data_IF_152023099349
#
_entry.id   IF_152023099349
#
_cell.length_a   1.000
_cell.length_b   1.000
_cell.length_c   1.000
_cell.angle_alpha   90.00
_cell.angle_beta   90.00
_cell.angle_gamma   90.00
#
_symmetry.space_group_name_H-M   'P 1'
#
loop_
_entity.id
_entity.type
_entity.pdbx_description
1 polymer ?
#
# COMPACT_ATOMS: atom_id res chain seq x y z
N UNK A 1 27.66 29.28 -4.78
CA UNK A 1 26.17 29.55 -4.32
C UNK A 1 26.41 30.81 -3.26
N UNK A 2 26.02 32.19 -3.56
CA UNK A 2 26.08 33.27 -3.30
C UNK A 2 24.90 33.38 -1.58
N UNK A 3 25.76 34.02 -0.72
CA UNK A 3 24.85 34.18 0.53
C UNK A 3 23.46 34.64 0.74
N UNK A 4 22.87 35.04 -0.26
CA UNK A 4 21.70 35.64 -1.21
C UNK A 4 20.83 34.60 -0.85
N UNK A 5 21.23 33.37 -1.77
CA UNK A 5 20.60 32.46 -2.09
C UNK A 5 20.48 31.23 -0.71
N UNK A 6 20.96 31.26 -0.12
CA UNK A 6 21.42 30.58 1.33
C UNK A 6 20.40 31.22 2.03
N UNK A 7 20.01 32.32 1.90
CA UNK A 7 19.28 33.49 3.14
C UNK A 7 17.68 33.06 2.38
N UNK A 8 17.49 33.29 1.32
CA UNK A 8 16.04 33.24 0.52
C UNK A 8 15.20 31.77 1.01
N UNK A 9 16.75 30.52 0.54
CA UNK A 9 16.09 29.49 0.66
C UNK A 9 15.58 29.20 2.27
N UNK A 10 16.48 29.58 3.38
CA UNK A 10 15.63 29.46 4.56
C UNK A 10 14.60 29.78 4.60
N UNK A 11 14.27 31.25 4.62
CA UNK A 11 12.96 31.67 4.22
C UNK A 11 11.72 30.63 3.52
N UNK A 12 11.78 30.29 2.73
CA UNK A 12 11.18 29.52 2.02
C UNK A 12 10.63 28.14 2.93
N UNK A 13 12.03 27.71 3.19
CA UNK A 13 11.84 26.41 4.39
C UNK A 13 11.10 26.71 5.31
N UNK A 14 11.52 27.97 6.30
CA UNK A 14 10.90 28.29 7.02
C UNK A 14 8.78 28.48 7.13
N UNK A 15 9.03 29.59 6.15
CA UNK A 15 7.83 29.83 5.64
C UNK A 15 6.99 28.61 5.10
N UNK A 16 7.40 27.45 4.71
CA UNK A 16 6.96 26.19 4.39
C UNK A 16 6.29 24.95 5.92
N UNK A 17 7.65 25.29 6.96
CA UNK A 17 7.37 24.95 8.27
C UNK A 17 6.43 25.06 8.56
N UNK A 18 5.89 26.62 8.59
CA UNK A 18 5.29 27.44 9.41
C UNK A 18 3.56 27.14 8.82
N UNK A 19 3.76 27.38 7.48
CA UNK A 19 2.44 26.76 6.59
C UNK A 19 2.08 25.38 7.29
N UNK A 20 2.99 24.27 7.45
CA UNK A 20 2.37 23.29 7.57
C UNK A 20 2.27 22.53 9.11
N UNK A 21 2.73 23.88 10.28
CA UNK A 21 2.40 23.81 11.82
C UNK A 21 1.05 24.49 11.57
N UNK A 22 0.56 25.57 10.81
CA UNK A 22 -0.45 26.14 10.60
C UNK A 22 -1.72 24.95 10.23
N UNK A 23 -1.70 24.71 9.26
CA UNK A 23 -1.89 23.07 8.82
C UNK A 23 -3.00 22.24 9.59
N UNK A 24 -1.66 21.60 10.54
CA UNK A 24 -2.11 20.93 11.54
C UNK A 24 -2.57 21.60 13.12
N UNK A 25 -2.62 22.53 13.07
CA UNK A 25 -3.24 23.12 14.21
C UNK A 25 -4.49 23.75 13.73
N UNK A 26 -4.79 24.00 12.15
CA UNK A 26 -6.42 24.05 11.70
C UNK A 26 -6.85 22.43 11.83
N UNK A 27 -5.83 21.40 11.49
CA UNK A 27 -6.83 20.15 11.48
C UNK A 27 -7.24 19.63 12.52
N UNK A 28 -6.38 20.08 14.04
CA UNK A 28 -6.99 19.48 15.02
C UNK A 28 -8.40 20.07 15.71
N UNK A 29 -8.57 21.31 15.10
CA UNK A 29 -10.29 21.77 15.07
C UNK A 29 -11.16 21.34 14.23
N UNK A 30 -10.83 20.95 12.70
CA UNK A 30 -11.69 21.04 12.16
C UNK A 30 -11.06 19.64 11.10
N UNK A 31 -11.47 18.52 10.97
CA UNK A 31 -11.22 17.52 10.19
C UNK A 31 -11.46 18.06 8.81
N UNK A 32 -12.44 18.51 8.26
CA UNK A 32 -13.50 18.77 7.25
C UNK A 32 -11.99 19.48 6.53
N UNK A 33 -11.25 20.64 6.97
CA UNK A 33 -10.12 21.60 6.15
C UNK A 33 -9.32 20.46 5.41
N UNK A 34 -8.93 19.23 6.10
CA UNK A 34 -8.07 18.28 5.45
C UNK A 34 -8.59 17.60 4.38
N UNK A 35 -10.17 17.16 4.89
CA UNK A 35 -10.21 16.94 3.83
C UNK A 35 -10.55 17.25 2.52
N UNK A 36 -11.11 18.74 2.53
CA UNK A 36 -11.06 19.60 1.22
C UNK A 36 -9.68 19.86 0.38
N UNK A 37 -8.14 19.59 1.50
CA UNK A 37 -7.11 20.02 1.28
C UNK A 37 -6.70 18.83 0.45
N UNK A 38 -7.38 17.50 1.05
CA UNK A 38 -6.38 16.74 0.46
C UNK A 38 -7.32 16.24 -1.05
N UNK A 39 -8.55 16.63 -0.88
CA UNK A 39 -9.30 16.45 -2.42
C UNK A 39 -8.80 17.41 -3.55
N UNK A 40 -8.48 18.62 -3.36
CA UNK A 40 -7.54 19.82 -3.89
C UNK A 40 -6.25 19.29 -4.39
N UNK A 41 -5.65 18.68 -3.28
CA UNK A 41 -4.05 17.75 -3.89
C UNK A 41 -4.55 17.26 -4.73
N UNK A 42 -5.68 15.92 -4.36
CA UNK A 42 -5.26 14.76 -5.19
C UNK A 42 -5.97 15.16 -7.19
N UNK A 43 -6.85 16.52 -7.32
CA UNK A 43 -7.05 17.29 -7.93
C UNK A 43 -5.77 17.49 -8.92
N UNK A 44 -5.27 18.74 -8.19
CA UNK A 44 -3.83 19.12 -8.33
C UNK A 44 -2.85 17.70 -9.31
N UNK A 45 -2.71 16.49 -8.47
CA UNK A 45 -1.99 15.43 -9.00
C UNK A 45 -2.48 15.21 -9.93
N UNK A 46 -3.30 15.10 -10.18
CA UNK A 46 -4.51 14.68 -11.40
C UNK A 46 -3.70 15.20 -12.71
N UNK A 47 -4.15 16.88 -12.57
CA UNK A 47 -3.58 17.83 -13.75
C UNK A 47 -1.87 18.26 -13.70
N UNK A 48 -1.11 17.90 -13.51
CA UNK A 48 -0.03 17.80 -12.88
C UNK A 48 1.32 18.05 -14.07
N UNK A 49 0.81 17.36 -15.33
CA UNK A 49 1.04 17.51 -16.48
C UNK A 49 1.70 18.63 -17.52
N UNK A 50 0.96 20.01 -17.06
CA UNK A 50 0.81 21.01 -17.84
C UNK A 50 1.95 22.04 -17.23
N UNK A 51 2.41 21.39 -16.22
CA UNK A 51 3.62 22.09 -15.03
C UNK A 51 5.06 21.50 -15.73
N UNK A 52 6.24 22.55 -15.65
CA UNK A 52 7.48 22.29 -15.53
C UNK A 52 8.09 21.60 -14.86
N UNK A 53 8.94 20.52 -15.35
CA UNK A 53 9.28 19.53 -14.72
C UNK A 53 9.76 19.79 -13.32
N UNK A 54 10.61 20.95 -12.88
CA UNK A 54 10.87 21.21 -11.46
C UNK A 54 9.58 21.44 -10.64
N UNK A 55 8.62 22.28 -11.03
CA UNK A 55 7.64 22.15 -10.44
C UNK A 55 6.62 20.85 -9.90
N UNK A 56 6.74 20.00 -11.22
CA UNK A 56 6.30 19.08 -11.17
C UNK A 56 6.47 18.22 -9.75
N UNK A 57 8.25 17.84 -9.98
CA UNK A 57 8.67 17.12 -9.22
C UNK A 57 8.93 17.40 -7.48
N UNK A 58 8.56 18.78 -7.30
CA UNK A 58 8.61 19.34 -6.17
C UNK A 58 7.20 19.54 -5.27
N UNK A 59 5.70 19.30 -6.03
CA UNK A 59 4.53 19.27 -6.03
C UNK A 59 4.71 17.54 -5.11
N UNK A 60 5.26 16.79 -6.44
CA UNK A 60 4.99 15.51 -6.47
C UNK A 60 5.54 15.08 -4.82
N UNK A 61 6.87 15.38 -4.65
CA UNK A 61 7.89 15.18 -3.35
C UNK A 61 6.39 15.78 -1.95
N UNK A 62 6.42 17.04 -2.07
CA UNK A 62 5.10 17.12 -0.84
C UNK A 62 4.18 16.52 -0.85
N UNK A 63 3.50 15.98 -2.25
CA UNK A 63 2.43 14.85 -1.85
C UNK A 63 2.85 13.70 -1.39
N UNK A 64 4.18 13.03 -1.86
CA UNK A 64 4.79 11.80 -0.99
C UNK A 64 5.06 12.21 -0.07
N UNK A 65 5.82 13.19 0.78
CA UNK A 65 6.44 13.28 2.05
C UNK A 65 4.71 13.94 3.00
N UNK A 66 3.83 14.80 3.18
CA UNK A 66 3.12 15.45 3.33
C UNK A 66 1.87 14.94 3.31
N UNK A 67 1.19 14.96 2.12
CA UNK A 67 -0.26 14.58 2.36
C UNK A 67 -0.86 12.98 1.86
N UNK A 68 0.00 12.50 0.82
CA UNK A 68 -0.46 10.97 1.40
C UNK A 68 -0.11 10.21 2.82
N UNK A 69 1.13 10.89 3.57
CA UNK A 69 0.88 10.33 4.80
C UNK A 69 -0.42 10.80 5.85
N UNK A 70 -0.45 11.82 5.71
CA UNK A 70 -2.02 12.30 6.42
C UNK A 70 -3.26 11.63 5.92
N UNK A 71 -3.13 11.53 4.56
CA UNK A 71 -4.32 10.19 3.82
C UNK A 71 -4.60 9.30 4.73
N UNK A 72 -2.79 8.51 5.25
CA UNK A 72 -3.20 7.20 5.06
C UNK A 72 -2.86 7.28 6.98
N UNK A 73 -2.91 8.28 7.95
CA UNK A 73 -3.13 8.52 9.36
C UNK A 73 -5.17 9.03 9.36
N UNK A 74 -5.74 9.32 8.51
CA UNK A 74 -6.77 9.33 8.30
C UNK A 74 -7.89 8.32 7.81
N UNK A 75 -7.13 6.88 7.67
CA UNK A 75 -7.81 6.33 7.13
C UNK A 75 -7.94 6.21 5.95
N UNK A 76 -7.83 7.13 4.98
CA UNK A 76 -8.25 7.09 3.83
C UNK A 76 -7.63 6.72 2.42
N UNK A 77 -7.73 5.42 2.52
CA UNK A 77 -6.93 4.42 1.51
C UNK A 77 -6.87 5.10 0.26
N UNK A 78 -7.90 5.02 -0.41
CA UNK A 78 -7.88 5.26 -1.39
C UNK A 78 -7.23 6.65 -2.27
N UNK A 79 -7.78 7.92 -1.74
CA UNK A 79 -6.89 8.95 -1.32
C UNK A 79 -5.08 8.90 -1.53
N UNK A 80 -5.16 8.35 -0.42
CA UNK A 80 -3.18 7.38 -0.26
C UNK A 80 -3.17 6.95 -1.87
N UNK A 81 -3.69 6.02 -2.15
CA UNK A 81 -3.21 5.12 -2.98
C UNK A 81 -3.04 5.97 -3.76
N UNK A 82 -3.67 6.38 -4.86
CA UNK A 82 -4.13 7.81 -5.79
C UNK A 82 -2.59 8.87 -5.76
N UNK A 83 -2.83 9.30 -4.57
CA UNK A 83 -1.75 9.76 -4.23
C UNK A 83 -0.33 9.74 -4.08
N UNK A 84 0.09 8.69 -4.03
CA UNK A 84 1.35 7.68 -4.31
C UNK A 84 1.38 7.39 -5.21
N UNK A 85 0.50 6.47 -6.24
CA UNK A 85 0.60 6.22 -7.87
C UNK A 85 1.01 7.88 -8.26
N UNK A 86 0.20 8.87 -8.16
CA UNK A 86 0.62 10.11 -9.26
C UNK A 86 2.15 10.99 -8.74
N UNK A 87 2.08 10.99 -7.56
CA UNK A 87 3.44 10.99 -6.91
C UNK A 87 4.22 10.38 -7.29
N UNK A 88 4.52 8.89 -7.30
CA UNK A 88 5.33 7.98 -7.99
C UNK A 88 5.45 8.82 -9.12
N UNK A 89 5.11 8.83 -10.41
CA UNK A 89 4.63 8.86 -11.89
C UNK A 89 5.37 10.25 -11.98
N UNK A 90 4.95 11.19 -11.48
CA UNK A 90 5.69 12.32 -11.53
C UNK A 90 7.03 12.69 -10.71
N UNK A 91 7.59 12.18 -9.61
CA UNK A 91 8.66 12.46 -8.93
C UNK A 91 9.59 11.37 -9.53
N UNK A 92 9.64 10.27 -9.66
CA UNK A 92 10.25 9.44 -10.41
C UNK A 92 10.25 8.86 -11.96
N UNK A 93 9.46 9.43 -13.24
CA UNK A 93 8.92 9.00 -14.48
C UNK A 93 9.89 7.47 -14.95
N UNK A 94 11.09 7.64 -15.05
CA UNK A 94 11.95 6.82 -15.06
C UNK A 94 11.55 5.54 -14.57
N UNK A 95 12.05 5.55 -13.16
CA UNK A 95 11.74 4.08 -12.55
C UNK A 95 10.12 3.89 -11.92
N UNK A 96 9.57 4.57 -12.17
CA UNK A 96 7.90 4.37 -12.64
C UNK A 96 7.47 3.59 -14.37
N UNK A 97 8.00 4.01 -14.78
CA UNK A 97 8.33 3.05 -16.38
C UNK A 97 8.50 1.56 -16.12
N UNK A 98 10.06 1.97 -16.03
CA UNK A 98 10.55 0.20 -15.88
C UNK A 98 9.79 -0.90 -14.79
N UNK A 99 9.18 0.09 -13.94
CA UNK A 99 8.64 -0.91 -12.43
C UNK A 99 7.22 -1.42 -12.86
N UNK A 100 6.73 -0.91 -14.03
CA UNK A 100 5.19 -0.74 -14.45
C UNK A 100 5.72 -1.91 -15.69
N UNK A 101 6.54 -1.74 -16.86
CA UNK A 101 6.61 -2.70 -17.27
C UNK A 101 7.33 -4.23 -16.71
N UNK A 102 7.88 -4.46 -15.67
CA UNK A 102 8.20 -5.65 -14.56
C UNK A 102 7.09 -6.02 -14.29
N UNK A 103 6.36 -5.07 -13.68
CA UNK A 103 5.03 -5.49 -13.19
C UNK A 103 3.75 -6.32 -13.87
N UNK A 104 3.96 -5.36 -15.79
CA UNK A 104 3.46 -6.06 -16.38
C UNK A 104 3.53 -7.23 -16.94
N UNK A 105 4.65 -7.56 -17.21
CA UNK A 105 5.39 -8.79 -17.47
C UNK A 105 5.34 -10.23 -16.81
N UNK A 106 5.38 -9.97 -15.17
CA UNK A 106 5.19 -10.80 -14.35
C UNK A 106 3.79 -11.18 -13.68
N UNK A 107 2.62 -10.09 -14.63
CA UNK A 107 1.02 -10.86 -14.48
C UNK A 107 0.91 -11.60 -15.17
N UNK A 108 1.58 -11.59 -16.89
CA UNK A 108 1.48 -12.64 -17.88
C UNK A 108 1.61 -14.18 -17.76
N UNK A 109 3.19 -14.21 -17.05
CA UNK A 109 3.81 -15.17 -16.54
C UNK A 109 3.23 -15.99 -15.72
N UNK A 110 2.63 -15.14 -14.64
CA UNK A 110 2.12 -15.90 -13.60
C UNK A 110 0.56 -16.09 -13.16
N UNK A 111 -0.11 -15.46 -14.30
CA UNK A 111 -1.99 -15.78 -14.00
C UNK A 111 -2.55 -16.92 -13.64
N UNK A 112 -1.77 -17.94 -14.35
CA UNK A 112 -2.60 -19.33 -13.17
C UNK A 112 -1.92 -19.76 -12.40
N UNK A 113 -0.78 -19.66 -11.72
CA UNK A 113 -0.35 -19.39 -10.68
C UNK A 113 -1.24 -18.78 -9.62
N UNK A 114 -1.71 -17.57 -9.62
CA UNK A 114 -2.70 -16.84 -9.10
C UNK A 114 -4.00 -17.31 -8.70
N UNK A 115 -4.56 -17.84 -9.84
CA UNK A 115 -5.58 -18.35 -9.78
C UNK A 115 -6.04 -19.94 -9.60
N UNK A 116 -4.63 -20.39 -9.79
CA UNK A 116 -4.52 -21.97 -8.51
C UNK A 116 -4.66 -21.67 -7.27
N UNK A 117 -3.99 -20.82 -6.71
CA UNK A 117 -3.77 -20.51 -5.31
C UNK A 117 -5.28 -19.91 -4.71
N UNK A 118 -6.14 -18.96 -5.70
CA UNK A 118 -7.57 -18.76 -5.24
C UNK A 118 -8.33 -20.01 -5.12
N UNK A 119 -8.39 -20.64 -5.88
CA UNK A 119 -9.46 -21.83 -6.27
C UNK A 119 -8.90 -22.73 -5.22
N UNK A 120 -7.43 -22.85 -4.54
CA UNK A 120 -7.41 -24.08 -3.85
C UNK A 120 -7.75 -22.98 -2.14
N UNK A 121 -7.42 -21.84 -2.16
CA UNK A 121 -8.14 -21.13 -0.69
C UNK A 121 -9.42 -21.13 -0.90
N UNK A 122 -10.61 -20.84 -1.82
CA UNK A 122 -12.28 -20.89 -2.21
C UNK A 122 -12.23 -22.15 -1.42
N UNK A 123 -11.90 -23.41 -2.50
CA UNK A 123 -12.33 -24.89 -2.19
C UNK A 123 -12.38 -25.48 -0.79
N UNK A 124 -11.14 -24.47 -0.25
CA UNK A 124 -10.36 -25.40 1.59
C UNK A 124 -11.30 -24.72 2.39
N UNK A 125 -12.02 -23.03 2.27
CA UNK A 125 -13.14 -22.32 3.16
C UNK A 125 -14.59 -22.81 2.49
N UNK A 126 -14.94 -23.26 1.39
CA UNK A 126 -16.30 -23.79 0.99
C UNK A 126 -16.44 -25.40 1.62
N UNK A 127 -15.50 -25.98 1.70
CA UNK A 127 -15.02 -27.82 2.47
C UNK A 127 -15.42 -27.13 4.19
N UNK A 128 -14.82 -26.12 4.28
CA UNK A 128 -15.12 -25.42 5.97
C UNK A 128 -16.47 -24.88 6.70
N UNK A 129 -17.36 -24.93 5.17
CA UNK A 129 -18.40 -24.41 5.48
C UNK A 129 -18.35 -22.61 5.60
N UNK A 130 -17.28 -21.81 5.03
CA UNK A 130 -16.95 -20.57 5.75
C UNK A 130 -17.95 -19.69 4.72
N UNK A 131 -18.74 -18.87 5.37
CA UNK A 131 -19.15 -17.46 3.88
C UNK A 131 -18.14 -16.70 3.69
N UNK A 132 -17.26 -16.32 2.28
CA UNK A 132 -16.31 -15.75 2.39
C UNK A 132 -16.50 -15.37 0.84
N UNK A 133 -15.75 -13.81 1.44
CA UNK A 133 -15.41 -13.62 -0.86
C UNK A 133 -13.50 -13.54 -0.51
N UNK A 134 -13.13 -14.56 -1.15
CA UNK A 134 -11.31 -14.74 -2.04
C UNK A 134 -10.99 -13.55 -2.80
N UNK A 135 -10.18 -12.73 -2.81
CA UNK A 135 -9.97 -11.63 -4.11
C UNK A 135 -8.47 -11.72 -4.20
N UNK A 136 -7.75 -11.75 -5.04
CA UNK A 136 -6.50 -10.89 -5.76
C UNK A 136 -6.21 -9.87 -5.58
N UNK A 137 -5.38 -9.08 -4.94
CA UNK A 137 -4.79 -7.61 -4.66
C UNK A 137 -3.51 -7.39 -5.12
N UNK A 138 -3.73 -6.40 -6.03
CA UNK A 138 -2.21 -6.11 -6.44
C UNK A 138 -1.87 -4.95 -5.27
N UNK A 139 -0.32 -4.81 -5.35
CA UNK A 139 0.30 -3.91 -4.86
C UNK A 139 0.52 -2.56 -6.03
N UNK A 140 -0.11 -1.40 -5.46
CA UNK A 140 0.35 -0.07 -6.29
C UNK A 140 1.69 -0.16 -6.30
N UNK A 141 2.15 0.37 -7.73
CA UNK A 141 3.65 0.62 -8.07
C UNK A 141 4.28 1.38 -6.76
N UNK A 142 4.19 2.31 -6.13
CA UNK A 142 4.54 3.18 -5.73
C UNK A 142 5.07 2.47 -4.14
N UNK A 143 4.32 0.99 -3.34
CA UNK A 143 4.76 0.31 -2.63
C UNK A 143 5.22 -0.73 -2.82
N UNK A 144 5.49 -0.93 -4.34
CA UNK A 144 6.62 -2.18 -4.58
C UNK A 144 8.03 -1.17 -4.24
N UNK A 145 7.62 0.17 -5.10
CA UNK A 145 9.12 0.60 -5.24
C UNK A 145 9.76 1.08 -3.75
N UNK A 146 8.57 1.30 -2.87
CA UNK A 146 9.70 1.25 -1.57
C UNK A 146 9.86 0.35 -0.85
N UNK A 147 9.12 -1.07 -1.01
CA UNK A 147 9.74 -2.14 -0.31
C UNK A 147 11.02 -2.69 -0.80
N UNK A 148 11.57 -2.16 -2.44
CA UNK A 148 12.86 -2.58 -3.73
C UNK A 148 13.56 -1.62 -3.01
N UNK A 149 13.36 -0.36 -2.22
CA UNK A 149 14.53 0.79 -1.80
C UNK A 149 14.92 0.14 -0.38
N UNK A 150 13.64 0.20 0.28
CA UNK A 150 14.05 0.21 1.77
C UNK A 150 14.40 -1.17 2.53
N UNK A 151 14.58 -2.15 1.31
CA UNK A 151 15.39 -3.73 1.77
C UNK A 151 16.13 -3.96 1.17
N UNK A 152 16.68 -3.56 0.16
CA UNK A 152 17.65 -3.73 -0.94
C UNK A 152 17.66 -5.20 -1.66
N UNK A 153 15.79 -5.54 -1.40
CA UNK A 153 15.28 -6.77 -2.05
C UNK A 153 15.52 -6.45 -3.71
N UNK A 154 16.30 -7.09 -4.35
CA UNK A 154 15.93 -7.44 -5.63
C UNK A 154 14.29 -7.80 -5.51
N UNK A 155 13.49 -7.50 -7.00
CA UNK A 155 12.39 -8.11 -7.42
C UNK A 155 12.36 -9.66 -7.43
N UNK A 156 12.11 -10.31 -6.70
CA UNK A 156 12.07 -11.61 -6.64
C UNK A 156 11.49 -12.72 -7.08
N UNK A 157 10.18 -12.44 -6.49
CA UNK A 157 9.15 -13.09 -6.59
C UNK A 157 7.42 -12.18 -7.09
N UNK A 158 6.54 -12.90 -7.34
CA UNK A 158 4.98 -12.31 -7.87
C UNK A 158 4.28 -11.91 -6.30
N UNK A 159 4.74 -12.82 -5.45
CA UNK A 159 3.94 -12.31 -3.92
C UNK A 159 4.81 -10.98 -3.98
N UNK A 160 5.94 -10.43 -3.94
CA UNK A 160 6.11 -8.57 -3.83
C UNK A 160 5.10 -8.56 -4.94
N UNK A 161 4.30 -8.35 -5.69
CA UNK A 161 3.07 -7.87 -6.81
C UNK A 161 2.11 -7.96 -5.79
N UNK A 162 1.50 -9.56 -6.08
CA UNK A 162 0.44 -9.99 -5.27
C UNK A 162 0.36 -10.33 -3.65
N UNK A 163 -1.05 -9.83 -3.04
CA UNK A 163 -1.64 -10.17 -1.90
C UNK A 163 -3.11 -10.87 -2.04
N UNK A 164 -3.75 -11.80 -1.14
CA UNK A 164 -4.91 -12.58 -1.18
C UNK A 164 -5.48 -11.96 -0.06
N UNK A 165 -6.54 -11.49 -0.66
CA UNK A 165 -7.81 -11.22 1.08
C UNK A 165 -9.15 -11.79 0.60
N UNK A 166 -9.32 -12.55 2.02
CA UNK A 166 -10.43 -12.85 2.66
C UNK A 166 -11.18 -11.87 2.68
N UNK A 167 -12.55 -11.69 2.99
CA UNK A 167 -13.67 -10.63 3.49
C UNK A 167 -14.58 -11.65 4.04
N UNK A 168 -14.74 -11.20 5.02
CA UNK A 168 -15.71 -12.26 5.90
C UNK A 168 -16.57 -11.04 6.71
N UNK A 169 -17.83 -12.09 7.48
CA UNK A 169 -18.84 -10.98 8.33
C UNK A 169 -18.99 -10.74 9.65
N UNK A 170 -17.31 -11.42 10.06
CA UNK A 170 -17.65 -11.47 11.84
C UNK A 170 -15.76 -11.49 12.20
N UNK A 171 -15.34 -11.31 12.91
CA UNK A 171 -14.41 -10.86 13.87
C UNK A 171 -13.42 -12.76 13.97
N UNK A 172 -14.43 -13.38 14.45
CA UNK A 172 -14.14 -14.61 14.88
C UNK A 172 -14.01 -15.40 13.59
N UNK A 173 -14.73 -15.09 12.27
CA UNK A 173 -14.94 -16.22 11.52
C UNK A 173 -13.36 -15.60 10.76
N UNK A 174 -12.39 -14.69 11.35
CA UNK A 174 -11.34 -14.08 10.57
C UNK A 174 -10.34 -15.32 11.18
N UNK A 175 -10.45 -15.52 12.40
CA UNK A 175 -9.64 -16.88 13.02
C UNK A 175 -10.27 -18.10 12.79
N UNK A 176 -10.91 -18.19 12.24
CA UNK A 176 -11.41 -19.13 11.50
C UNK A 176 -10.67 -19.40 9.99
N UNK A 177 -10.83 -18.66 9.40
CA UNK A 177 -9.74 -18.37 7.95
C UNK A 177 -8.54 -18.65 8.53
N UNK A 178 -7.82 -18.11 9.85
CA UNK A 178 -6.57 -18.28 9.85
C UNK A 178 -6.18 -19.86 10.06
N UNK A 179 -6.72 -20.25 10.83
CA UNK A 179 -6.62 -21.36 11.03
C UNK A 179 -6.46 -22.60 9.73
N UNK A 180 -7.67 -22.49 8.64
CA UNK A 180 -7.80 -23.02 7.31
C UNK A 180 -6.67 -22.60 6.57
N UNK A 181 -5.79 -21.58 6.97
CA UNK A 181 -5.01 -21.38 5.63
C UNK A 181 -3.53 -21.37 6.27
N UNK A 182 -3.66 -21.91 7.53
CA UNK A 182 -2.16 -22.54 8.49
C UNK A 182 -2.15 -23.97 8.21
N UNK A 183 -3.53 -24.27 7.82
CA UNK A 183 -3.38 -25.98 7.58
C UNK A 183 -3.64 -26.04 6.35
N UNK A 184 -3.46 -24.98 5.00
CA UNK A 184 -3.31 -25.40 3.95
C UNK A 184 -2.01 -24.92 3.33
N UNK A 185 -1.40 -23.62 3.98
CA UNK A 185 -0.20 -23.46 3.22
C UNK A 185 0.88 -23.03 5.43
N UNK A 186 2.22 -24.07 5.21
CA UNK A 186 3.16 -23.59 6.04
C UNK A 186 2.93 -21.70 6.75
N UNK A 187 3.05 -21.56 7.97
CA UNK A 187 2.92 -20.25 8.23
C UNK A 187 4.95 -19.91 8.16
N UNK A 188 4.74 -18.45 7.94
CA UNK A 188 6.46 -17.87 8.41
C UNK A 188 6.62 -17.86 9.42
N UNK A 189 7.44 -18.07 10.45
CA UNK A 189 7.83 -17.52 11.95
C UNK A 189 7.78 -16.27 12.04
N UNK A 190 7.76 -15.71 12.89
CA UNK A 190 7.23 -13.78 12.85
C UNK A 190 6.65 -12.86 12.02
N UNK A 191 6.22 -13.63 10.91
CA UNK A 191 5.67 -12.68 10.20
C UNK A 191 3.90 -13.19 9.88
N UNK A 192 3.49 -13.18 11.45
CA UNK A 192 1.92 -12.78 11.54
C UNK A 192 1.46 -11.50 12.23
N UNK A 193 0.70 -11.08 11.78
CA UNK A 193 0.40 -9.63 12.75
C UNK A 193 -1.43 -9.93 12.82
N UNK A 194 -1.37 -9.73 14.13
CA UNK A 194 -3.10 -9.93 14.51
C UNK A 194 -3.77 -8.13 14.78
N UNK A 195 -3.60 -7.18 13.50
CA UNK A 195 -4.25 -5.90 13.92
C UNK A 195 -5.99 -5.66 14.45
N UNK A 196 -6.49 -6.85 14.49
CA UNK A 196 -8.38 -7.31 15.07
C UNK A 196 -7.77 -6.60 16.77
N UNK A 197 -6.84 -7.78 17.24
CA UNK A 197 -6.64 -7.28 18.67
C UNK A 197 -5.79 -6.13 18.90
N UNK A 198 -4.66 -5.69 18.15
CA UNK A 198 -4.16 -4.52 18.16
C UNK A 198 -4.11 -3.81 17.16
N UNK A 199 -5.62 -2.92 17.30
CA UNK A 199 -5.49 -1.73 15.86
C UNK A 199 -4.43 -0.81 15.08
N UNK A 200 -4.41 -0.51 14.35
CA UNK A 200 -3.40 0.51 14.11
C UNK A 200 -3.90 2.14 14.37
N UNK A 201 -3.41 2.65 14.49
CA UNK A 201 -3.51 4.32 15.46
C UNK A 201 -4.61 4.77 14.01
N UNK A 202 -4.51 4.13 12.80
CA UNK A 202 -5.43 4.89 12.23
C UNK A 202 -7.44 4.17 11.70
N UNK A 203 -7.46 3.10 12.76
CA UNK A 203 -8.61 2.35 13.28
C UNK A 203 -8.53 0.64 11.89
N UNK A 204 -7.42 0.99 11.34
CA UNK A 204 -7.01 0.08 10.53
C UNK A 204 -7.11 -1.78 11.49
N UNK A 205 -8.46 -2.66 10.79
CA UNK A 205 -8.11 -3.42 11.62
C UNK A 205 -7.94 -5.08 10.34
N UNK A 206 -7.37 -5.89 10.49
CA UNK A 206 -7.59 -7.19 9.73
C UNK A 206 -6.11 -8.23 10.38
N UNK A 207 -6.62 -9.35 10.03
CA UNK A 207 -5.18 -10.64 10.52
C UNK A 207 -4.48 -10.29 9.07
N UNK A 208 -3.04 -10.34 8.93
CA UNK A 208 -1.91 -10.41 8.09
C UNK A 208 -1.42 -11.82 8.59
N UNK A 209 -0.86 -13.00 8.03
CA UNK A 209 -0.32 -13.56 7.44
C UNK A 209 0.96 -13.87 6.21
N UNK A 210 2.00 -14.25 6.87
CA UNK A 210 2.89 -14.68 5.63
C UNK A 210 3.23 -16.27 5.52
N UNK A 211 2.61 -17.06 4.35
CA UNK A 211 2.84 -18.36 4.19
C UNK A 211 4.24 -18.57 3.37
N UNK A 212 3.79 -20.18 3.26
CA UNK A 212 4.80 -20.66 2.24
C UNK A 212 4.15 -21.60 1.31
N UNK A 213 3.59 -21.00 -0.29
CA UNK A 213 3.46 -21.63 -1.20
C UNK A 213 3.25 -22.70 -1.95
N UNK A 214 2.63 -23.67 -2.64
CA UNK A 214 2.94 -25.14 -2.88
C UNK A 214 4.14 -25.50 -3.62
N UNK A 215 5.09 -25.14 -3.66
CA UNK A 215 5.84 -25.52 -4.65
C UNK A 215 7.53 -25.87 -3.61
N UNK A 216 7.41 -27.09 -3.42
CA UNK A 216 8.92 -27.26 -3.02
C UNK A 216 9.49 -28.25 -4.24
N UNK A 217 9.91 -27.53 -5.03
CA UNK A 217 11.21 -28.45 -6.04
C UNK A 217 12.34 -27.25 -6.00
N UNK A 218 13.39 -26.65 -5.46
CA UNK A 218 14.81 -26.71 -6.33
C UNK A 218 14.78 -24.75 -6.67
N UNK A 219 13.98 -24.15 -5.87
CA UNK A 219 15.22 -22.90 -6.14
C UNK A 219 15.36 -22.15 -4.59
N UNK A 220 15.65 -21.23 -4.70
CA UNK A 220 16.11 -20.36 -3.53
C UNK A 220 15.13 -19.42 -2.98
N UNK A 221 13.92 -19.78 -3.50
CA UNK A 221 13.22 -18.62 -3.81
C UNK A 221 11.84 -19.28 -2.75
N UNK A 222 11.82 -19.06 -1.21
CA UNK A 222 10.79 -19.13 -0.51
C UNK A 222 9.55 -18.41 -1.37
N UNK A 223 8.24 -18.99 -0.89
CA UNK A 223 7.20 -18.74 -1.53
C UNK A 223 6.31 -17.96 -0.59
N UNK A 224 5.73 -16.89 -0.56
CA UNK A 224 4.80 -16.11 0.24
C UNK A 224 3.40 -15.56 0.49
N UNK A 225 2.31 -16.78 -0.16
CA UNK A 225 0.72 -15.83 0.10
C UNK A 225 1.15 -15.09 1.35
N UNK A 226 0.39 -13.97 1.06
CA UNK A 226 -0.19 -13.35 1.93
C UNK A 226 -1.62 -13.34 2.48
N UNK A 227 -2.29 -13.35 2.71
CA UNK A 227 -3.54 -12.90 3.19
C UNK A 227 -3.72 -12.27 3.74
N UNK A 228 -5.13 -11.51 3.87
CA UNK A 228 -5.46 -10.52 4.65
C UNK A 228 -6.94 -10.56 4.98
N UNK A 229 -7.43 -10.88 5.79
CA UNK A 229 -8.82 -10.92 6.44
C UNK A 229 -8.65 -9.89 6.93
N UNK A 230 -10.21 -9.32 6.24
CA UNK A 230 -10.81 -7.75 6.89
C UNK A 230 -12.68 -8.55 7.02
N UNK A 231 -13.15 -7.81 8.24
CA UNK A 231 -14.25 -7.58 8.39
C UNK A 231 -14.65 -6.17 8.49
N UNK A 232 -15.79 -6.02 7.67
CA UNK A 232 -16.09 -4.87 6.94
C UNK A 232 -17.00 -4.02 7.81
N UNK A 233 -16.47 -2.92 8.58
CA UNK A 233 -16.79 -1.69 9.29
C UNK A 233 -16.22 -0.50 8.55
N UNK A 234 -16.89 -0.40 7.32
CA UNK A 234 -16.55 0.79 6.58
C UNK A 234 -15.40 1.22 5.89
N UNK A 235 -15.49 1.62 4.56
CA UNK A 235 -13.91 2.16 4.01
C UNK A 235 -12.82 1.35 3.26
#
# INVERSE_FOLDING_TARGET
>A
MSKLDKLKFRDKKEAQAENFRKMIMAMVQDIRVILIKLADRTHNMRTLGSLRPDKRRRIARETLEIYSPLAHRLGIHHIKTELEELGFEALYPNRYRVIKEVVKAARGNRKEMIQKILSEIEGRLQEAGIPCRVSGREKHLYSIYCKMVLKEQRFHSIMDIYAFRVIVHDADICYRVLGQMHSLYKPRPGRFKDYIAIPKANGYQSLHTSMIGPTASRSRYKFVPKTWTRWRRWG
#
